data_IF_499160036591
#
_entry.id   IF_499160036591
#
_cell.length_a   1.000
_cell.length_b   1.000
_cell.length_c   1.000
_cell.angle_alpha   90.00
_cell.angle_beta   90.00
_cell.angle_gamma   90.00
#
_symmetry.space_group_name_H-M   'P 1'
#
loop_
_entity.id
_entity.type
_entity.pdbx_description
1 polymer ?
#
# COMPACT_ATOMS: atom_id res chain seq x y z
N UNK A 1 10.40 12.57 -7.20
CA UNK A 1 10.26 11.61 -8.16
C UNK A 1 8.68 10.93 -7.78
N UNK A 2 8.03 10.63 -9.00
CA UNK A 2 6.73 9.51 -8.79
C UNK A 2 7.03 7.89 -8.48
N UNK A 3 6.66 7.69 -7.45
CA UNK A 3 6.19 6.09 -7.08
C UNK A 3 5.76 5.55 -8.37
N UNK A 4 6.24 4.64 -8.84
CA UNK A 4 5.35 3.37 -10.16
C UNK A 4 4.64 2.80 -9.72
N UNK A 5 3.37 2.46 -10.76
CA UNK A 5 2.70 1.72 -10.20
C UNK A 5 2.78 0.43 -10.65
N UNK A 6 2.31 -0.55 -9.83
CA UNK A 6 1.93 -2.08 -10.00
C UNK A 6 1.10 -2.25 -11.36
N UNK A 7 1.72 -3.04 -12.22
CA UNK A 7 0.48 -3.44 -12.98
C UNK A 7 0.49 -5.17 -13.47
N UNK A 8 1.49 -5.72 -13.12
CA UNK A 8 1.72 -7.56 -13.42
C UNK A 8 0.68 -8.24 -12.31
N UNK A 9 0.18 -9.15 -12.34
CA UNK A 9 -0.42 -9.98 -11.49
C UNK A 9 0.43 -11.19 -10.68
N UNK A 10 1.60 -11.36 -11.29
CA UNK A 10 2.97 -11.91 -10.21
C UNK A 10 3.50 -10.78 -9.68
N UNK A 11 3.72 -9.24 -9.75
CA UNK A 11 3.60 -9.19 -8.78
C UNK A 11 3.61 -8.66 -7.70
N UNK A 12 1.90 -8.85 -7.64
CA UNK A 12 1.07 -8.96 -6.54
C UNK A 12 1.34 -9.76 -5.79
N UNK A 13 1.26 -11.34 -6.88
CA UNK A 13 1.33 -12.57 -5.72
C UNK A 13 2.61 -12.41 -4.46
N UNK A 14 4.08 -11.91 -5.47
CA UNK A 14 5.14 -11.83 -4.17
C UNK A 14 4.78 -11.12 -3.43
N UNK A 15 3.97 -10.09 -3.27
CA UNK A 15 3.48 -9.03 -2.11
C UNK A 15 2.70 -9.39 -2.04
N UNK A 16 1.47 -10.29 -1.51
CA UNK A 16 0.98 -11.07 -1.17
C UNK A 16 1.23 -12.30 0.04
N UNK A 17 2.63 -12.57 -0.43
CA UNK A 17 3.15 -13.65 0.15
C UNK A 17 4.59 -12.85 1.14
N UNK A 18 4.08 -11.61 1.00
CA UNK A 18 5.65 -10.62 2.05
C UNK A 18 4.94 -10.21 3.02
N UNK A 19 5.70 -10.49 4.10
CA UNK A 19 4.72 -9.59 5.90
C UNK A 19 4.07 -8.41 5.55
N UNK A 20 3.11 -8.12 6.20
CA UNK A 20 2.90 -7.36 6.35
C UNK A 20 3.73 -6.00 6.93
N UNK A 21 4.19 -4.72 6.74
CA UNK A 21 4.51 -3.54 7.37
C UNK A 21 3.83 -3.04 8.62
N UNK A 22 2.50 -3.17 8.27
CA UNK A 22 1.37 -2.40 8.64
C UNK A 22 -0.06 -2.67 8.48
N UNK A 23 -0.38 -2.70 9.67
CA UNK A 23 -2.42 -3.09 9.71
C UNK A 23 -3.21 -1.94 10.55
N UNK A 24 -4.03 -1.50 9.93
CA UNK A 24 -5.05 -1.44 10.22
C UNK A 24 -6.71 -1.49 10.73
N UNK A 25 -7.51 -1.30 10.73
CA UNK A 25 -9.01 -1.80 11.04
C UNK A 25 -9.12 -2.12 9.54
N UNK A 26 -9.08 -1.46 8.88
CA UNK A 26 -9.19 -1.55 6.77
C UNK A 26 -8.30 -1.79 6.28
N UNK A 27 -7.12 -1.27 6.47
CA UNK A 27 -5.84 -1.90 5.55
C UNK A 27 -4.92 -2.45 6.05
N UNK A 28 -4.16 -2.95 5.08
CA UNK A 28 -2.73 -3.65 5.38
C UNK A 28 -2.18 -3.27 4.13
N UNK A 29 -0.22 -2.67 5.05
CA UNK A 29 0.71 -2.15 3.79
C UNK A 29 1.47 -3.36 4.02
N UNK A 30 1.81 -3.95 2.75
CA UNK A 30 3.00 -4.83 2.70
C UNK A 30 3.80 -4.18 2.52
N UNK A 31 4.89 -4.61 2.46
CA UNK A 31 6.25 -4.07 2.02
C UNK A 31 7.68 -5.10 2.11
N UNK A 32 8.10 -4.89 0.34
CA UNK A 32 9.11 -5.51 0.06
C UNK A 32 10.39 -4.91 0.24
N UNK A 33 11.21 -5.01 0.38
CA UNK A 33 12.59 -4.66 0.07
C UNK A 33 13.04 -5.04 -0.86
N UNK A 34 13.50 -4.72 -2.20
CA UNK A 34 14.57 -5.25 -3.14
C UNK A 34 15.81 -5.06 -2.70
N UNK A 35 16.32 -5.55 -1.75
CA UNK A 35 17.47 -5.00 -1.51
C UNK A 35 18.49 -6.71 -2.38
N UNK A 36 19.49 -6.33 -2.67
CA UNK A 36 19.99 -7.68 -2.94
C UNK A 36 21.26 -8.01 -2.13
N UNK A 37 20.42 -8.94 -1.16
CA UNK A 37 20.33 -9.46 -0.36
C UNK A 37 21.29 -10.96 -0.55
N UNK A 38 22.32 -10.95 -0.92
CA UNK A 38 23.62 -11.78 -1.27
C UNK A 38 22.73 -13.64 -1.14
N UNK A 39 22.21 -13.69 -0.08
CA UNK A 39 21.78 -15.10 0.47
C UNK A 39 19.78 -14.88 0.51
N UNK A 40 19.47 -15.27 -0.88
CA UNK A 40 18.00 -15.87 -0.55
C UNK A 40 16.80 -15.17 -0.59
N UNK A 41 16.59 -14.50 -1.94
CA UNK A 41 15.16 -14.84 -2.57
C UNK A 41 15.15 -14.20 -4.08
N UNK A 42 15.10 -15.38 -4.83
CA UNK A 42 14.66 -15.30 -6.31
C UNK A 42 15.40 -14.32 -7.29
N UNK A 43 15.95 -14.83 -8.00
CA UNK A 43 16.35 -14.23 -9.17
C UNK A 43 15.23 -13.35 -9.92
N UNK A 44 13.91 -13.50 -9.83
CA UNK A 44 13.31 -12.98 -10.49
C UNK A 44 12.64 -11.87 -9.71
N UNK A 45 12.66 -11.18 -8.26
CA UNK A 45 12.31 -10.36 -8.30
C UNK A 45 12.53 -8.96 -8.71
N UNK A 46 14.45 -8.88 -8.98
CA UNK A 46 14.63 -7.74 -9.85
C UNK A 46 14.39 -7.10 -11.17
N UNK A 47 13.88 -8.65 -11.50
CA UNK A 47 13.47 -9.13 -13.13
C UNK A 47 11.62 -8.20 -13.24
N UNK A 48 11.05 -8.62 -11.93
CA UNK A 48 9.74 -8.26 -11.96
C UNK A 48 9.29 -6.94 -11.59
N UNK A 49 10.37 -6.04 -10.98
CA UNK A 49 10.23 -4.50 -10.53
C UNK A 49 11.49 -3.79 -11.39
N UNK A 50 11.40 -3.81 -13.16
CA UNK A 50 12.43 -3.14 -13.58
C UNK A 50 12.06 -1.39 -13.49
N UNK A 51 13.17 -1.32 -13.23
CA UNK A 51 14.22 0.40 -12.61
C UNK A 51 13.47 0.98 -11.66
N UNK A 52 14.85 2.36 -11.38
CA UNK A 52 15.02 2.56 -10.06
C UNK A 52 13.72 3.51 -9.44
N UNK A 53 13.26 3.24 -8.29
CA UNK A 53 12.70 3.94 -7.66
C UNK A 53 11.53 2.92 -6.80
N UNK A 54 10.65 3.50 -5.78
CA UNK A 54 9.11 2.83 -5.01
C UNK A 54 8.52 2.63 -5.66
N UNK A 55 7.81 1.59 -5.56
CA UNK A 55 6.94 0.81 -6.13
C UNK A 55 5.54 1.23 -5.46
N UNK A 56 4.61 1.08 -5.99
CA UNK A 56 3.35 1.22 -5.28
C UNK A 56 1.90 0.82 -5.97
N UNK A 57 1.23 -0.14 -5.16
CA UNK A 57 0.08 -0.94 -5.42
C UNK A 57 -1.29 -0.69 -4.44
N UNK A 58 -2.33 -0.16 -5.33
CA UNK A 58 -3.63 -0.60 -4.70
C UNK A 58 -4.57 -1.64 -4.87
N UNK A 59 -4.79 -1.95 -3.84
CA UNK A 59 -5.44 -3.78 -4.14
C UNK A 59 -6.81 -3.55 -2.92
N UNK A 60 -8.11 -2.90 -4.10
CA UNK A 60 -9.57 -2.79 -3.64
C UNK A 60 -10.26 -3.56 -3.76
N UNK A 61 -10.09 -5.08 -3.24
CA UNK A 61 -11.37 -6.27 -3.73
C UNK A 61 -12.83 -5.62 -3.83
N UNK A 62 -13.69 -6.01 -4.93
CA UNK A 62 -14.78 -5.81 -5.42
C UNK A 62 -15.64 -5.98 -3.81
N UNK A 63 -15.49 -7.22 -3.10
CA UNK A 63 -16.14 -7.90 -1.72
C UNK A 63 -16.29 -6.80 -0.75
N UNK A 64 -15.30 -6.15 -0.88
CA UNK A 64 -15.43 -5.44 0.55
C UNK A 64 -15.28 -3.51 -0.07
N UNK A 65 -15.54 -2.91 -1.14
CA UNK A 65 -16.10 -1.84 -1.92
C UNK A 65 -16.75 -2.05 -3.13
N UNK A 66 -18.02 -2.50 -2.55
CA UNK A 66 -18.99 -3.06 -3.32
C UNK A 66 -18.84 -1.98 -4.75
N UNK A 67 -19.46 -0.39 -4.49
CA UNK A 67 -19.53 0.66 -5.27
C UNK A 67 -18.27 0.75 -6.00
N UNK A 68 -18.69 0.99 -7.40
CA UNK A 68 -17.23 1.51 -7.98
C UNK A 68 -16.94 2.49 -7.64
N UNK A 69 -17.50 3.57 -7.25
CA UNK A 69 -17.35 5.11 -6.82
C UNK A 69 -16.33 4.97 -5.30
N UNK A 70 -16.61 4.34 -4.24
CA UNK A 70 -16.37 3.93 -3.37
C UNK A 70 -14.76 3.38 -3.89
N UNK A 71 -14.76 2.32 -4.55
CA UNK A 71 -13.07 1.59 -5.21
C UNK A 71 -12.38 2.79 -5.55
N UNK A 72 -12.49 3.39 -6.34
CA UNK A 72 -12.36 4.39 -6.81
C UNK A 72 -11.73 5.71 -6.15
N UNK A 73 -12.53 6.03 -5.10
CA UNK A 73 -12.10 7.07 -4.40
C UNK A 73 -10.85 6.54 -3.16
N UNK A 74 -11.17 5.30 -2.49
CA UNK A 74 -9.87 4.68 -1.86
C UNK A 74 -8.93 4.55 -2.91
N UNK A 75 -8.86 4.35 -3.77
CA UNK A 75 -7.77 3.99 -4.67
C UNK A 75 -7.16 4.90 -5.03
N UNK A 76 -7.21 6.56 -5.33
CA UNK A 76 -6.85 7.52 -5.64
C UNK A 76 -6.83 7.98 -4.32
N UNK A 77 -7.19 7.79 -2.90
CA UNK A 77 -6.52 8.25 -1.96
C UNK A 77 -5.24 7.15 -1.33
N UNK A 78 -5.07 6.12 -1.99
CA UNK A 78 -4.12 5.41 -1.53
C UNK A 78 -2.83 5.46 -2.53
N UNK A 79 -3.12 6.14 -3.68
CA UNK A 79 -2.11 6.67 -4.15
C UNK A 79 -1.59 8.24 -3.55
N UNK A 80 -2.39 8.85 -3.31
CA UNK A 80 -2.53 10.38 -3.48
C UNK A 80 -1.89 10.20 -1.90
N UNK A 81 -2.30 9.59 -0.51
CA UNK A 81 -1.52 9.75 0.49
C UNK A 81 -0.19 9.36 0.48
N UNK A 82 -0.10 7.77 -0.46
CA UNK A 82 1.14 7.02 -0.71
C UNK A 82 1.91 7.50 -1.30
N UNK A 83 1.64 8.04 -2.58
CA UNK A 83 2.86 9.45 -3.43
C UNK A 83 3.85 9.90 -2.44
N UNK A 84 3.00 10.85 -1.14
CA UNK A 84 3.91 11.68 0.11
C UNK A 84 4.22 11.21 0.87
N UNK A 85 4.25 9.77 1.42
CA UNK A 85 5.22 8.78 1.94
C UNK A 85 5.92 7.93 1.75
N UNK A 86 5.82 7.38 0.71
CA UNK A 86 6.73 6.61 -0.14
C UNK A 86 7.86 7.13 -0.03
N UNK A 87 8.39 8.73 -0.60
CA UNK A 87 9.38 9.03 -0.18
C UNK A 87 10.03 9.17 1.64
N UNK A 88 9.45 8.97 2.22
CA UNK A 88 10.30 9.19 3.78
C UNK A 88 10.37 7.78 3.77
N UNK A 89 9.19 6.79 3.57
CA UNK A 89 10.06 5.16 3.45
C UNK A 89 10.87 4.85 2.79
N UNK A 90 11.01 5.48 1.83
CA UNK A 90 12.68 5.12 0.70
C UNK A 90 13.69 5.51 1.17
N UNK A 91 13.50 6.72 2.02
CA UNK A 91 15.16 7.20 2.48
C UNK A 91 15.16 6.08 3.60
N UNK A 92 14.17 5.15 4.44
CA UNK A 92 14.36 4.23 5.28
C UNK A 92 14.62 2.98 4.78
N UNK A 93 14.17 2.77 3.61
CA UNK A 93 14.43 1.50 2.90
C UNK A 93 14.51 1.92 1.46
N UNK A 94 16.15 2.00 0.55
CA UNK A 94 16.05 2.68 -0.74
C UNK A 94 15.55 1.90 -2.06
N UNK A 95 15.20 1.00 -1.46
CA UNK A 95 14.11 -0.21 -3.13
C UNK A 95 13.02 -0.49 -2.57
N UNK A 96 11.87 -0.26 -2.00
CA UNK A 96 11.30 -0.80 -1.27
C UNK A 96 9.64 -0.78 -2.42
N UNK A 97 8.92 -2.45 -2.56
CA UNK A 97 7.70 -2.49 -3.03
C UNK A 97 6.48 -2.66 -2.06
N UNK A 98 5.88 -1.53 -2.07
CA UNK A 98 4.89 -1.40 -1.17
C UNK A 98 3.61 -1.85 -1.81
N UNK A 99 2.88 -2.23 -1.23
CA UNK A 99 1.27 -2.89 -1.79
C UNK A 99 0.29 -2.58 -0.12
N UNK A 100 -0.76 -1.47 -0.82
CA UNK A 100 -1.91 -1.28 0.02
C UNK A 100 -2.96 -2.01 -0.42
N UNK A 101 -3.38 -3.00 0.54
CA UNK A 101 -4.54 -3.84 0.97
C UNK A 101 -5.97 -3.35 1.28
N UNK A 102 -7.07 -3.17 0.75
CA UNK A 102 -7.98 -2.94 1.89
C UNK A 102 -8.65 -4.37 2.31
N UNK A 103 -8.75 -4.73 3.72
CA UNK A 103 -9.20 -5.88 4.32
C UNK A 103 -10.26 -6.08 4.96
N UNK A 104 -10.48 -4.87 5.10
CA UNK A 104 -12.53 -4.98 5.91
C UNK A 104 -13.28 -3.42 5.04
N UNK A 105 -14.73 -3.82 4.96
CA UNK A 105 -15.36 -2.75 4.18
C UNK A 105 -15.92 -1.67 5.24
N UNK A 106 -15.48 -0.53 4.64
CA UNK A 106 -16.02 0.57 5.50
C UNK A 106 -17.59 0.75 5.24
N UNK A 107 -18.35 0.04 6.89
CA UNK A 107 -19.34 0.68 7.10
C UNK A 107 -20.61 1.31 6.19
N UNK A 108 -21.24 0.45 5.75
CA UNK A 108 -22.38 1.08 4.32
C UNK A 108 -23.69 1.88 5.23
N UNK A 109 -23.63 1.61 6.79
CA UNK A 109 -24.62 2.40 7.66
C UNK A 109 -24.18 3.86 7.83
N UNK A 110 -22.93 3.91 8.19
CA UNK A 110 -21.84 4.76 8.40
C UNK A 110 -21.55 6.04 7.52
N UNK A 111 -21.39 5.01 6.43
CA UNK A 111 -21.22 6.23 5.11
C UNK A 111 -22.24 6.39 3.89
N UNK A 112 -23.65 6.95 4.27
CA UNK A 112 -25.06 6.84 3.22
C UNK A 112 -24.43 7.47 1.71
N UNK A 113 -23.78 8.46 2.09
CA UNK A 113 -23.34 8.79 0.57
C UNK A 113 -21.92 8.07 0.07
N UNK A 114 -21.83 7.83 -1.20
CA UNK A 114 -20.66 7.05 -1.06
C UNK A 114 -19.20 7.78 -1.87
N UNK A 115 -19.31 9.08 -2.04
CA UNK A 115 -18.62 9.94 -2.27
C UNK A 115 -18.33 11.01 -1.13
N UNK A 116 -19.02 10.97 -0.22
CA UNK A 116 -18.97 11.88 1.39
C UNK A 116 -17.76 12.40 1.36
N UNK A 117 -17.45 13.15 1.88
CA UNK A 117 -16.22 14.34 2.08
C UNK A 117 -15.83 13.67 3.92
N UNK A 118 -16.18 12.91 4.27
CA UNK A 118 -16.17 12.14 6.16
C UNK A 118 -15.49 10.98 5.28
N UNK A 119 -16.19 10.28 4.64
CA UNK A 119 -15.07 8.83 4.27
C UNK A 119 -13.98 9.24 3.04
N UNK A 120 -13.99 10.08 2.69
CA UNK A 120 -12.56 10.62 2.31
C UNK A 120 -11.28 11.26 3.35
N UNK A 121 -11.82 11.99 4.23
CA UNK A 121 -11.13 12.21 5.55
C UNK A 121 -11.00 11.01 5.96
N UNK A 122 -11.88 10.31 6.21
CA UNK A 122 -11.68 9.19 6.89
C UNK A 122 -10.71 7.72 6.35
N UNK A 123 -11.07 7.99 4.94
CA UNK A 123 -10.21 6.95 4.60
C UNK A 123 -8.36 7.71 4.65
N UNK A 124 -8.61 8.58 4.40
CA UNK A 124 -6.94 9.32 4.39
C UNK A 124 -6.52 9.42 5.76
N UNK A 125 -7.44 9.54 6.81
CA UNK A 125 -6.80 9.67 8.31
C UNK A 125 -6.22 8.78 8.62
N UNK A 126 -7.01 7.33 7.91
CA UNK A 126 -6.45 6.01 8.17
C UNK A 126 -5.11 5.87 7.76
N UNK A 127 -5.06 6.11 6.12
CA UNK A 127 -3.63 5.76 5.75
C UNK A 127 -2.77 6.11 5.89
N UNK A 128 -2.83 7.82 6.32
CA UNK A 128 -1.69 8.70 7.10
C UNK A 128 -1.20 7.52 8.44
N UNK A 129 -2.17 7.52 9.26
CA UNK A 129 -2.11 6.50 10.58
C UNK A 129 -1.42 4.95 9.71
N UNK A 130 -1.62 4.41 8.90
CA UNK A 130 -1.05 3.23 8.48
C UNK A 130 0.72 3.37 8.16
N UNK A 131 0.93 4.42 7.47
CA UNK A 131 1.89 4.78 7.16
C UNK A 131 2.77 5.13 7.99
N UNK A 132 2.32 6.01 8.72
CA UNK A 132 3.34 6.24 10.06
C UNK A 132 3.53 5.45 10.72
N UNK A 133 2.44 4.42 10.93
CA UNK A 133 2.80 3.23 11.44
C UNK A 133 4.14 2.19 10.94
N UNK A 134 3.85 2.24 9.61
CA UNK A 134 5.16 1.35 9.18
C UNK A 134 6.10 2.01 9.11
N UNK A 135 6.39 3.56 9.36
CA UNK A 135 7.53 4.42 9.61
C UNK A 135 8.08 3.85 10.40
N UNK A 136 7.76 4.03 11.81
CA UNK A 136 7.88 3.88 13.15
C UNK A 136 8.23 2.06 13.27
N UNK A 137 7.00 1.72 12.90
CA UNK A 137 7.73 0.12 13.02
C UNK A 137 8.88 -0.54 12.69
N UNK A 138 9.68 0.57 11.37
CA UNK A 138 11.09 0.31 10.78
C UNK A 138 12.09 0.69 12.39
N UNK A 139 12.18 1.56 13.12
CA UNK A 139 13.01 1.13 14.03
C UNK A 139 13.10 0.94 15.01
N UNK A 140 12.55 -0.17 15.33
CA UNK A 140 12.22 -1.31 16.35
C UNK A 140 12.82 -2.99 15.81
N UNK A 141 13.64 -2.63 14.62
CA UNK A 141 14.02 -3.95 14.78
C UNK A 141 15.83 -3.81 14.41
N UNK A 142 16.46 -3.97 15.84
CA UNK A 142 17.44 -4.65 15.99
C UNK A 142 17.65 -5.64 15.91
#
# INVERSE_FOLDING_TARGET
MKARRLRAQPQFEALRSSPSLARTEHFVLHGLALQPSAEHVADQMPALFPGEGPWLGAVTPKRWAKRAVTRNLIRRQIYGVGQAHVHALRMSMPQSVFLVRLKTAYGVEQFRSAASTVLRQAVRAELERLFARAAGLKQGRS
#
